data_IF_920344370784
#
_entry.id   IF_920344370784
#
_cell.length_a   1.000
_cell.length_b   1.000
_cell.length_c   1.000
_cell.angle_alpha   90.00
_cell.angle_beta   90.00
_cell.angle_gamma   90.00
#
_symmetry.space_group_name_H-M   'P 1'
#
loop_
_entity.id
_entity.type
_entity.pdbx_description
1 polymer ?
#
# COMPACT_ATOMS: atom_id res chain seq x y z
N UNK A 1 4.90 1.39 -2.50
CA UNK A 1 5.33 2.70 -1.68
C UNK A 1 7.14 3.16 -1.80
N UNK A 2 8.09 1.84 -2.67
CA UNK A 2 8.92 1.99 -2.56
C UNK A 2 8.96 2.57 -3.96
N UNK A 3 8.37 3.26 -4.49
CA UNK A 3 8.62 3.19 -6.05
C UNK A 3 9.51 4.64 -6.24
N UNK A 4 8.70 5.69 -5.52
CA UNK A 4 8.94 6.71 -5.60
C UNK A 4 10.76 7.12 -5.24
N UNK A 5 10.96 6.00 -4.20
CA UNK A 5 12.69 6.04 -4.06
C UNK A 5 13.42 5.36 -5.28
N UNK A 6 12.96 4.28 -6.49
CA UNK A 6 13.03 4.10 -7.15
C UNK A 6 13.84 5.08 -8.21
N UNK A 7 12.58 5.86 -8.25
CA UNK A 7 12.35 6.77 -9.90
C UNK A 7 13.21 8.17 -9.36
N UNK A 8 13.34 8.56 -7.86
CA UNK A 8 14.18 9.35 -7.17
C UNK A 8 15.61 9.11 -7.91
N UNK A 9 16.08 7.75 -7.78
CA UNK A 9 17.37 7.33 -7.93
C UNK A 9 17.89 6.93 -9.56
N UNK A 10 16.32 6.55 -10.50
CA UNK A 10 17.07 6.91 -11.84
C UNK A 10 17.11 8.29 -12.19
N UNK A 11 16.58 9.33 -11.57
CA UNK A 11 16.65 10.72 -12.01
C UNK A 11 17.90 11.10 -12.13
N UNK A 12 18.19 11.22 -10.62
CA UNK A 12 19.68 11.66 -9.89
C UNK A 12 21.01 11.27 -10.36
N UNK A 13 20.76 9.53 -10.46
CA UNK A 13 21.97 8.86 -10.69
C UNK A 13 21.41 8.19 -12.00
N UNK A 14 21.32 8.74 -13.11
CA UNK A 14 21.41 8.24 -14.33
C UNK A 14 21.85 7.17 -15.01
N UNK A 15 23.38 6.75 -14.23
CA UNK A 15 24.49 6.23 -15.22
C UNK A 15 24.62 5.49 -13.71
N UNK A 16 23.68 4.92 -12.83
CA UNK A 16 23.63 4.06 -12.17
C UNK A 16 23.01 2.72 -12.12
N UNK A 17 23.08 1.36 -12.11
CA UNK A 17 22.39 0.20 -12.75
C UNK A 17 21.88 -0.17 -11.26
N UNK A 18 20.48 -0.10 -11.72
CA UNK A 18 19.58 -0.44 -9.83
C UNK A 18 18.90 -2.18 -10.39
N UNK A 19 19.85 -3.00 -9.35
CA UNK A 19 19.15 -3.85 -9.41
C UNK A 19 18.22 -3.83 -7.76
N UNK A 20 16.72 -4.60 -8.17
CA UNK A 20 15.96 -4.82 -7.10
C UNK A 20 15.84 -6.54 -6.73
N UNK A 21 15.92 -6.52 -5.75
CA UNK A 21 15.72 -8.16 -5.10
C UNK A 21 14.41 -7.64 -4.22
N UNK A 22 13.75 -8.47 -5.30
CA UNK A 22 12.04 -8.44 -5.01
C UNK A 22 11.47 -10.06 -4.69
N UNK A 23 10.26 -9.84 -3.80
CA UNK A 23 9.73 -10.62 -3.62
C UNK A 23 8.32 -11.18 -5.17
N UNK A 24 8.02 -12.03 -5.42
CA UNK A 24 7.68 -12.60 -6.74
C UNK A 24 6.03 -12.38 -6.57
N UNK A 25 5.32 -11.90 -5.39
CA UNK A 25 3.53 -11.13 -5.96
C UNK A 25 4.03 -9.67 -5.63
N UNK A 26 5.15 -8.74 -5.35
CA UNK A 26 5.39 -7.43 -5.79
C UNK A 26 6.08 -7.42 -6.78
N UNK A 27 6.92 -8.43 -7.38
CA UNK A 27 7.34 -8.52 -8.63
C UNK A 27 6.15 -8.34 -9.82
N UNK A 28 4.91 -9.12 -9.68
CA UNK A 28 4.14 -8.81 -10.78
C UNK A 28 3.10 -7.20 -10.90
N UNK A 29 3.85 -6.79 -10.11
CA UNK A 29 3.46 -5.13 -9.87
C UNK A 29 4.42 -4.27 -11.14
N UNK A 30 5.22 -4.87 -10.80
CA UNK A 30 6.58 -3.71 -11.24
C UNK A 30 7.01 -4.66 -12.48
N UNK A 31 6.42 -5.61 -13.18
CA UNK A 31 6.69 -6.36 -14.38
C UNK A 31 7.22 -5.48 -15.51
N UNK A 32 7.91 -5.00 -16.37
CA UNK A 32 7.68 -4.31 -17.42
C UNK A 32 8.49 -2.92 -16.87
N UNK A 33 9.25 -2.35 -14.98
CA UNK A 33 9.53 -1.18 -15.40
C UNK A 33 11.05 -1.41 -15.78
N UNK A 34 11.45 -0.06 -17.07
CA UNK A 34 12.54 0.29 -17.51
C UNK A 34 13.33 0.82 -16.44
N UNK A 35 14.84 0.26 -16.97
CA UNK A 35 15.51 0.53 -16.04
C UNK A 35 16.19 -0.09 -14.70
N UNK A 36 15.58 -0.75 -14.84
CA UNK A 36 16.07 -1.83 -13.47
C UNK A 36 15.87 -3.44 -13.75
N UNK A 37 16.68 -4.23 -13.21
CA UNK A 37 17.19 -5.59 -13.34
C UNK A 37 16.55 -6.30 -11.92
N UNK A 38 15.57 -6.96 -12.41
CA UNK A 38 14.98 -7.84 -11.02
C UNK A 38 15.63 -8.92 -10.31
N UNK A 39 15.51 -9.20 -9.20
CA UNK A 39 16.19 -10.81 -8.65
C UNK A 39 14.48 -11.13 -8.05
N UNK A 40 14.09 -11.85 -8.77
CA UNK A 40 13.33 -12.48 -7.82
C UNK A 40 13.42 -13.47 -7.34
N UNK A 41 13.30 -13.32 -5.77
CA UNK A 41 12.93 -14.45 -4.81
C UNK A 41 11.83 -14.67 -4.42
N UNK A 42 11.21 -15.81 -3.87
CA UNK A 42 10.76 -16.47 -2.84
C UNK A 42 10.77 -15.71 -1.67
N UNK A 43 10.06 -15.58 -0.21
CA UNK A 43 10.27 -15.36 1.40
C UNK A 43 10.90 -17.00 1.37
N UNK A 44 12.56 -16.39 2.28
CA UNK A 44 13.04 -17.65 2.75
C UNK A 44 12.11 -18.53 3.83
N UNK A 45 11.85 -20.07 3.28
CA UNK A 45 11.32 -20.35 4.52
C UNK A 45 12.63 -21.96 5.22
N UNK A 46 13.23 -22.13 4.61
CA UNK A 46 14.36 -23.27 4.74
C UNK A 46 15.75 -22.60 4.43
N UNK A 47 16.84 -23.40 5.35
CA UNK A 47 17.98 -23.34 4.83
C UNK A 47 18.63 -23.32 3.47
N UNK A 48 17.77 -23.88 2.85
CA UNK A 48 18.41 -24.42 1.20
C UNK A 48 18.20 -23.10 0.55
N UNK A 49 17.14 -22.34 0.87
CA UNK A 49 16.36 -20.99 0.23
C UNK A 49 17.82 -19.78 0.12
N UNK A 50 18.40 -19.79 1.50
CA UNK A 50 19.39 -18.99 2.03
C UNK A 50 20.84 -19.09 1.07
N UNK A 51 20.70 -20.47 1.33
CA UNK A 51 22.08 -21.38 0.46
C UNK A 51 21.90 -20.79 -1.09
N UNK A 52 20.76 -21.13 -1.78
CA UNK A 52 20.56 -20.80 -3.21
C UNK A 52 20.79 -19.41 -3.78
N UNK A 53 19.63 -18.60 -2.44
CA UNK A 53 20.16 -16.92 -2.77
C UNK A 53 21.70 -16.50 -3.05
N UNK A 54 22.75 -17.01 -1.84
CA UNK A 54 24.16 -17.06 -1.72
C UNK A 54 24.05 -17.60 -2.82
N UNK A 55 24.41 -18.57 -3.52
CA UNK A 55 24.72 -19.21 -4.90
C UNK A 55 24.40 -17.67 -5.78
N UNK A 56 23.32 -17.46 -5.92
CA UNK A 56 23.01 -16.83 -6.90
C UNK A 56 23.39 -15.78 -7.11
N UNK A 57 24.08 -14.91 -5.58
CA UNK A 57 24.64 -13.47 -5.57
C UNK A 57 26.38 -13.95 -5.64
N UNK A 58 26.90 -14.73 -5.74
CA UNK A 58 28.31 -15.14 -5.58
C UNK A 58 28.79 -14.48 -6.41
N UNK A 59 28.59 -14.46 -7.83
CA UNK A 59 29.50 -13.68 -9.38
C UNK A 59 28.70 -12.49 -9.07
N UNK A 60 27.99 -11.38 -8.07
CA UNK A 60 27.50 -10.21 -7.93
C UNK A 60 28.29 -9.65 -7.21
N UNK A 61 28.75 -8.10 -7.38
CA UNK A 61 29.34 -6.85 -6.84
C UNK A 61 28.31 -5.59 -6.63
N UNK A 62 28.18 -4.74 -5.67
CA UNK A 62 27.26 -4.12 -5.64
C UNK A 62 28.55 -2.62 -5.22
N UNK A 63 28.16 -1.49 -5.43
CA UNK A 63 29.04 -0.60 -4.84
C UNK A 63 28.09 -0.11 -2.96
N UNK A 64 27.34 -0.49 -3.85
CA UNK A 64 25.58 0.13 -2.50
C UNK A 64 24.73 -0.64 -2.30
N UNK A 65 24.01 -1.22 -1.17
CA UNK A 65 23.08 -1.75 -0.68
C UNK A 65 22.49 -1.13 -0.03
N UNK A 66 20.88 -0.66 -0.74
CA UNK A 66 19.98 0.14 0.42
C UNK A 66 19.20 -1.50 0.60
N UNK A 67 18.66 -1.35 2.39
CA UNK A 67 18.14 -2.15 2.93
C UNK A 67 16.77 -1.83 3.31
N UNK A 68 15.55 -1.54 2.63
CA UNK A 68 14.87 -0.61 3.41
C UNK A 68 13.76 -1.65 3.49
N UNK A 69 13.73 -3.00 4.20
CA UNK A 69 13.58 -3.62 4.60
C UNK A 69 13.85 -4.25 6.08
N UNK A 70 13.73 -4.09 7.10
CA UNK A 70 14.29 -4.44 8.55
C UNK A 70 13.30 -5.68 9.17
N UNK A 71 13.06 -6.90 8.49
CA UNK A 71 12.35 -7.96 8.84
C UNK A 71 13.57 -9.41 8.92
N UNK A 72 13.40 -9.93 9.64
CA UNK A 72 14.54 -11.34 10.06
C UNK A 72 14.93 -11.67 9.06
N UNK A 73 13.99 -13.03 8.42
CA UNK A 73 14.03 -13.70 6.74
C UNK A 73 14.90 -12.81 6.25
N UNK A 74 14.71 -11.22 6.00
CA UNK A 74 15.58 -10.49 4.96
C UNK A 74 16.48 -9.85 5.66
N UNK A 75 16.61 -9.68 6.75
CA UNK A 75 18.11 -9.18 7.26
C UNK A 75 19.12 -10.25 7.25
N UNK A 76 18.84 -11.53 7.31
CA UNK A 76 19.49 -13.10 6.77
C UNK A 76 20.34 -13.01 5.56
N UNK A 77 19.48 -12.11 4.63
CA UNK A 77 20.53 -12.34 3.64
C UNK A 77 20.75 -10.75 3.04
N UNK A 78 21.13 -10.08 3.79
CA UNK A 78 22.19 -9.13 3.72
C UNK A 78 23.86 -9.77 3.63
N UNK A 79 24.07 -10.42 4.42
CA UNK A 79 25.39 -10.64 4.61
C UNK A 79 25.75 -11.70 3.34
N UNK A 80 24.91 -12.24 2.32
CA UNK A 80 25.25 -12.64 1.20
C UNK A 80 25.32 -11.88 -0.02
N UNK A 81 24.87 -10.79 -0.04
CA UNK A 81 25.12 -9.20 -0.86
C UNK A 81 26.23 -8.57 -0.54
N UNK A 82 27.68 -9.29 -1.54
CA UNK A 82 28.75 -8.54 -1.17
C UNK A 82 28.24 -6.83 -2.01
N UNK A 83 28.68 -6.29 -0.64
CA UNK A 83 28.43 -4.27 -1.49
C UNK A 83 29.46 -3.43 -0.87
N UNK A 84 29.92 -2.74 -1.28
CA UNK A 84 31.07 -1.65 -0.53
C UNK A 84 30.49 -1.17 0.10
N UNK A 85 28.93 -0.18 0.47
CA UNK A 85 28.21 0.04 1.66
C UNK A 85 27.07 -0.38 1.50
N UNK A 86 26.68 -0.11 2.86
CA UNK A 86 25.27 -1.34 3.43
C UNK A 86 24.12 -0.03 4.10
N UNK A 87 23.33 0.64 3.18
CA UNK A 87 22.52 1.52 3.93
C UNK A 87 21.25 0.94 4.67
N UNK A 88 20.97 1.13 5.54
CA UNK A 88 20.12 0.50 6.35
C UNK A 88 18.79 1.68 7.05
N UNK A 89 18.23 1.46 8.06
CA UNK A 89 17.20 1.64 9.17
C UNK A 89 17.82 2.57 10.29
N UNK A 90 17.37 3.49 10.58
CA UNK A 90 18.13 3.99 11.71
C UNK A 90 17.36 3.13 13.19
N UNK A 91 18.19 3.72 14.06
CA UNK A 91 17.52 2.67 15.59
C UNK A 91 16.08 2.82 16.06
N UNK A 92 15.08 3.31 15.54
CA UNK A 92 13.91 3.34 15.78
C UNK A 92 13.29 2.62 14.72
N UNK A 93 13.41 2.30 13.67
CA UNK A 93 13.10 1.84 12.51
C UNK A 93 13.36 0.20 12.31
N UNK A 94 15.06 0.47 12.73
CA UNK A 94 15.30 -1.29 12.79
C UNK A 94 15.00 -1.86 13.92
N UNK A 95 14.82 -3.23 12.95
CA UNK A 95 13.87 -4.26 13.83
C UNK A 95 14.70 -5.96 13.32
N UNK A 96 14.63 -6.82 13.93
CA UNK A 96 14.86 -8.37 13.78
C UNK A 96 16.94 -8.28 13.34
N UNK A 97 17.85 -7.33 14.13
CA UNK A 97 18.90 -7.89 14.21
C UNK A 97 19.21 -6.89 12.82
N UNK A 98 18.41 -5.83 11.97
CA UNK A 98 19.18 -5.70 10.93
C UNK A 98 20.24 -4.71 11.17
N UNK A 99 20.69 -3.75 12.11
CA UNK A 99 21.90 -3.27 12.64
C UNK A 99 23.31 -4.23 12.78
N UNK A 100 23.18 -5.63 12.55
CA UNK A 100 24.21 -6.49 13.04
C UNK A 100 25.04 -6.19 11.52
N UNK A 101 24.05 -6.11 10.64
CA UNK A 101 24.79 -5.97 9.09
C UNK A 101 24.80 -4.51 8.39
N UNK A 102 24.50 -3.64 9.22
CA UNK A 102 24.57 -2.11 8.29
C UNK A 102 25.32 -1.35 9.41
N UNK A 103 26.03 -1.02 8.62
CA UNK A 103 27.09 0.02 9.15
C UNK A 103 26.56 1.46 8.68
N UNK A 104 25.83 2.04 7.84
CA UNK A 104 25.51 3.50 7.46
C UNK A 104 23.97 3.57 7.59
N UNK A 105 23.03 3.92 8.25
CA UNK A 105 22.42 4.17 8.08
C UNK A 105 21.34 5.33 7.90
N UNK A 106 19.67 5.26 7.37
CA UNK A 106 19.51 6.95 7.04
C UNK A 106 19.08 7.67 8.33
N UNK A 107 18.67 9.15 8.29
CA UNK A 107 18.34 9.83 9.46
C UNK A 107 17.06 9.42 10.45
N UNK A 108 17.52 9.30 11.92
CA UNK A 108 16.48 8.61 12.15
C UNK A 108 14.88 9.79 12.00
N UNK A 109 14.16 9.10 12.54
CA UNK A 109 12.59 9.75 12.46
C UNK A 109 11.07 8.95 12.44
N UNK A 110 10.15 9.71 12.71
CA UNK A 110 9.15 9.25 13.07
C UNK A 110 7.90 9.31 11.86
N UNK A 111 8.58 9.97 10.45
CA UNK A 111 7.70 10.49 9.62
C UNK A 111 6.85 9.09 8.99
N UNK A 112 5.78 9.41 7.76
CA UNK A 112 5.43 9.00 7.18
C UNK A 112 6.41 7.42 6.60
N UNK A 113 6.25 6.17 6.45
CA UNK A 113 7.07 5.28 5.66
C UNK A 113 7.48 5.98 4.34
N UNK A 114 6.58 6.16 3.60
CA UNK A 114 7.33 6.66 2.38
C UNK A 114 8.53 7.13 2.74
N UNK A 115 8.06 8.53 3.20
CA UNK A 115 9.56 9.10 3.28
C UNK A 115 10.64 8.58 4.25
N UNK A 116 10.36 7.57 4.95
CA UNK A 116 11.57 6.70 5.51
C UNK A 116 12.07 6.14 4.21
N UNK A 117 11.33 5.73 3.61
CA UNK A 117 12.25 5.14 1.86
C UNK A 117 12.73 6.10 1.30
N UNK A 118 12.43 7.14 1.09
CA UNK A 118 13.52 8.04 0.59
C UNK A 118 14.36 9.00 0.96
N UNK A 119 14.18 8.43 2.19
CA UNK A 119 15.28 9.11 2.77
C UNK A 119 16.92 8.02 2.34
N UNK A 120 16.60 6.61 1.70
CA UNK A 120 17.48 6.18 1.72
C UNK A 120 18.32 6.58 0.35
N UNK A 121 17.90 7.41 0.03
CA UNK A 121 19.22 8.45 -1.20
C UNK A 121 19.65 9.52 -0.46
N UNK A 122 19.54 9.82 0.45
CA UNK A 122 20.03 11.14 1.39
C UNK A 122 22.02 10.52 1.48
N UNK A 123 22.04 9.36 1.80
CA UNK A 123 23.73 8.87 2.23
C UNK A 123 24.27 8.91 0.54
N UNK A 124 24.01 8.66 -0.40
CA UNK A 124 24.08 8.91 -1.76
C UNK A 124 23.91 10.44 -1.86
N UNK A 125 24.20 10.94 -1.70
CA UNK A 125 24.18 12.78 -1.73
C UNK A 125 22.99 13.43 -2.91
N UNK A 126 21.32 12.77 -2.43
CA UNK A 126 20.89 12.60 -2.97
C UNK A 126 19.47 13.19 -2.42
N UNK A 127 19.38 14.49 -2.18
CA UNK A 127 17.87 15.16 -0.82
C UNK A 127 17.05 15.51 -1.81
N UNK A 128 16.71 15.83 -3.24
CA UNK A 128 15.79 15.92 -3.86
C UNK A 128 14.76 14.46 -4.15
N UNK A 129 13.35 14.78 -3.54
CA UNK A 129 12.72 13.71 -3.65
C UNK A 129 11.95 13.94 -4.81
N UNK A 130 11.70 12.70 -5.28
CA UNK A 130 10.59 12.80 -6.81
C UNK A 130 9.68 11.64 -6.13
N UNK A 131 8.11 12.01 -5.88
CA UNK A 131 7.10 11.49 -5.80
C UNK A 131 6.36 11.14 -6.68
N UNK A 132 6.78 10.53 -7.65
CA UNK A 132 6.04 9.66 -8.92
C UNK A 132 6.44 8.22 -8.33
N UNK A 133 4.97 7.03 -8.92
CA UNK A 133 4.95 5.94 -9.34
C UNK A 133 5.47 5.17 -10.32
N UNK A 134 4.79 5.90 -11.31
CA UNK A 134 5.17 5.61 -12.65
C UNK A 134 4.68 4.07 -12.95
N UNK A 135 4.05 3.48 -12.64
CA UNK A 135 3.84 2.04 -12.18
C UNK A 135 3.38 1.22 -13.74
N UNK A 136 4.14 0.16 -13.93
CA UNK A 136 3.96 -0.21 -15.14
C UNK A 136 2.87 -0.87 -15.82
N UNK A 137 1.92 -0.26 -16.27
CA UNK A 137 0.37 -0.94 -16.34
C UNK A 137 0.33 -0.85 -17.58
N UNK A 138 -0.22 -2.19 -18.64
CA UNK A 138 0.27 -2.07 -20.02
C UNK A 138 -1.30 -2.27 -20.21
N UNK A 139 -1.17 -1.55 -21.91
CA UNK A 139 -2.87 -1.52 -22.26
C UNK A 139 -3.52 -2.65 -22.35
N UNK A 140 -3.09 -3.57 -22.16
CA UNK A 140 -4.14 -4.99 -21.67
C UNK A 140 -4.63 -4.95 -21.18
N UNK A 141 -3.85 -4.15 -19.99
CA UNK A 141 -4.27 -4.29 -18.90
C UNK A 141 -5.58 -3.06 -18.74
N UNK A 142 -5.44 -2.34 -19.29
CA UNK A 142 -6.14 -1.23 -19.37
C UNK A 142 -7.78 -1.63 -20.31
N UNK A 143 -7.46 -2.40 -21.29
CA UNK A 143 -8.21 -2.79 -22.40
C UNK A 143 -9.82 -3.94 -21.23
N UNK A 144 -8.41 -4.92 -20.61
CA UNK A 144 -9.27 -5.48 -19.50
C UNK A 144 -10.31 -4.91 -18.67
N UNK A 145 -9.65 -3.89 -17.90
CA UNK A 145 -10.61 -2.86 -16.96
C UNK A 145 -11.36 -2.25 -17.58
N UNK A 146 -11.25 -1.73 -18.74
CA UNK A 146 -12.67 -0.82 -19.66
C UNK A 146 -13.66 -1.85 -20.04
N UNK A 147 -12.79 -3.30 -20.26
CA UNK A 147 -14.18 -4.49 -20.48
C UNK A 147 -15.23 -4.63 -19.26
N UNK A 148 -14.56 -4.56 -18.34
CA UNK A 148 -14.90 -5.36 -16.97
C UNK A 148 -15.65 -4.05 -16.03
N UNK A 149 -15.55 -2.95 -16.50
CA UNK A 149 -16.17 -1.83 -15.60
C UNK A 149 -17.60 -1.57 -16.51
N UNK A 150 -18.44 -0.59 -15.62
CA UNK A 150 -19.54 -0.01 -16.51
C UNK A 150 -19.16 1.23 -17.04
N UNK A 151 -19.83 1.49 -17.79
CA UNK A 151 -20.08 2.52 -18.93
C UNK A 151 -19.77 3.75 -18.05
N UNK A 152 -19.05 4.44 -18.54
CA UNK A 152 -18.31 5.60 -17.48
C UNK A 152 -19.05 7.08 -17.94
N UNK A 153 -20.67 6.79 -18.12
CA UNK A 153 -21.27 7.96 -18.16
C UNK A 153 -21.68 8.76 -16.98
N UNK A 154 -21.21 7.19 -15.77
CA UNK A 154 -21.81 7.58 -14.22
C UNK A 154 -20.16 7.65 -14.09
N UNK A 155 -20.08 8.25 -12.40
CA UNK A 155 -18.79 8.13 -11.23
C UNK A 155 -18.80 6.76 -10.75
N UNK A 156 -17.81 6.14 -11.31
CA UNK A 156 -17.13 4.87 -10.42
C UNK A 156 -16.85 4.80 -9.18
N UNK A 157 -17.72 4.56 -8.19
CA UNK A 157 -16.92 4.20 -6.85
C UNK A 157 -16.43 2.70 -6.98
N UNK A 158 -14.86 2.61 -6.42
CA UNK A 158 -14.32 1.20 -6.50
C UNK A 158 -14.44 1.00 -4.69
N UNK A 159 -14.74 0.01 -4.85
CA UNK A 159 -15.27 -0.73 -3.23
C UNK A 159 -14.30 -2.17 -2.95
N UNK A 160 -13.33 -1.87 -1.86
CA UNK A 160 -12.17 -3.18 -1.45
C UNK A 160 -12.68 -3.46 -0.28
N UNK A 161 -13.95 -3.89 0.19
CA UNK A 161 -14.07 -4.16 1.74
C UNK A 161 -13.27 -5.21 2.43
N UNK A 162 -12.43 -5.88 2.70
CA UNK A 162 -11.69 -6.69 2.68
C UNK A 162 -10.39 -6.37 3.31
N UNK A 163 -9.98 -6.85 4.18
CA UNK A 163 -8.56 -6.74 4.76
C UNK A 163 -8.21 -8.03 4.57
N UNK A 164 -6.70 -8.14 4.72
CA UNK A 164 -6.03 -9.53 4.45
C UNK A 164 -6.00 -10.22 5.96
N UNK A 165 -6.79 -9.31 7.07
CA UNK A 165 -7.19 -10.30 8.64
C UNK A 165 -8.91 -9.92 8.68
N UNK A 166 -9.56 -10.42 9.30
CA UNK A 166 -10.92 -10.32 8.99
C UNK A 166 -11.18 -8.76 9.99
N UNK A 167 -10.53 -8.81 11.23
CA UNK A 167 -10.61 -7.90 12.36
C UNK A 167 -10.42 -6.36 11.67
N UNK A 168 -9.62 -6.26 10.69
CA UNK A 168 -9.44 -5.26 9.70
C UNK A 168 -10.34 -4.83 8.99
N UNK A 169 -11.47 -5.49 8.96
CA UNK A 169 -12.27 -5.41 7.65
C UNK A 169 -13.33 -4.33 8.37
N UNK A 170 -14.51 -3.67 7.92
CA UNK A 170 -15.43 -3.17 8.23
C UNK A 170 -16.47 -3.86 7.97
N UNK A 171 -17.58 -3.47 8.73
CA UNK A 171 -18.56 -3.95 8.93
C UNK A 171 -19.13 -4.23 7.52
N UNK A 172 -20.15 -5.08 7.00
CA UNK A 172 -20.69 -5.05 6.02
C UNK A 172 -22.30 -4.20 5.55
N UNK A 173 -22.86 -4.52 6.76
CA UNK A 173 -24.55 -3.83 7.06
C UNK A 173 -23.41 -1.81 6.75
N UNK A 174 -22.63 -1.54 7.55
CA UNK A 174 -22.49 -0.20 7.28
C UNK A 174 -21.67 0.12 5.63
N UNK A 175 -20.68 -0.29 5.60
CA UNK A 175 -20.30 -0.50 3.26
C UNK A 175 -22.23 -0.56 2.66
N UNK A 176 -22.92 -1.37 3.23
CA UNK A 176 -24.26 -1.55 2.35
C UNK A 176 -25.36 0.12 2.84
N UNK A 177 -24.76 0.73 3.90
CA UNK A 177 -25.96 2.09 3.97
C UNK A 177 -24.87 3.11 3.61
N UNK A 178 -23.51 2.93 3.21
CA UNK A 178 -22.87 3.92 2.81
C UNK A 178 -22.86 4.32 0.83
N UNK A 179 -23.01 2.86 0.45
CA UNK A 179 -23.27 2.75 -0.48
C UNK A 179 -24.67 2.72 -1.23
N UNK A 180 -25.68 2.31 -0.18
CA UNK A 180 -26.97 2.98 -0.88
C UNK A 180 -26.98 4.39 -0.60
N UNK A 181 -26.36 5.23 0.26
CA UNK A 181 -26.69 6.58 0.47
C UNK A 181 -25.75 7.34 -0.71
N UNK A 182 -24.59 7.18 -1.35
CA UNK A 182 -23.79 7.08 -2.72
C UNK A 182 -24.34 6.96 -4.32
N UNK A 183 -25.19 5.67 -4.16
CA UNK A 183 -25.78 5.25 -5.30
C UNK A 183 -27.03 6.58 -5.54
N UNK A 184 -27.81 7.05 -4.67
CA UNK A 184 -28.79 7.58 -4.13
C UNK A 184 -28.42 9.48 -4.47
N UNK A 185 -27.39 10.15 -3.87
CA UNK A 185 -27.04 11.22 -3.92
C UNK A 185 -26.07 11.38 -4.94
N UNK A 186 -25.12 10.67 -5.52
CA UNK A 186 -24.49 11.32 -6.67
C UNK A 186 -24.97 9.95 -8.13
N UNK A 187 -25.85 9.18 -8.41
CA UNK A 187 -26.11 7.93 -9.17
C UNK A 187 -24.33 7.76 -9.76
N UNK A 188 -23.79 6.87 -8.62
CA UNK A 188 -22.51 6.24 -8.51
C UNK A 188 -22.77 5.16 -8.78
N UNK A 189 -21.50 4.50 -9.60
CA UNK A 189 -21.83 3.09 -10.12
C UNK A 189 -20.80 2.47 -9.39
N UNK A 190 -21.02 1.40 -7.97
CA UNK A 190 -20.14 0.66 -7.26
C UNK A 190 -19.29 -0.36 -7.82
N UNK A 191 -18.12 -0.71 -7.56
CA UNK A 191 -17.32 -1.95 -8.25
C UNK A 191 -16.86 -2.25 -7.05
N UNK A 192 -16.93 -3.75 -6.41
CA UNK A 192 -16.43 -3.98 -5.56
C UNK A 192 -15.30 -5.08 -6.11
N UNK A 193 -13.83 -4.73 -5.20
CA UNK A 193 -12.65 -5.32 -5.38
C UNK A 193 -12.37 -6.56 -4.22
N UNK A 194 -11.47 -7.32 -4.78
CA UNK A 194 -10.71 -8.04 -3.50
C UNK A 194 -10.18 -9.05 -4.43
N UNK A 195 -9.48 -9.96 -3.01
CA UNK A 195 -8.42 -10.85 -3.33
C UNK A 195 -9.93 -12.35 -4.02
N UNK A 196 -9.27 -13.17 -3.70
CA UNK A 196 -9.73 -14.63 -3.79
C UNK A 196 -10.69 -15.58 -2.83
N UNK A 197 -10.09 -15.19 -1.68
CA UNK A 197 -10.21 -15.49 -0.59
C UNK A 197 -11.38 -16.07 -0.11
N UNK A 198 -11.99 -16.64 1.11
CA UNK A 198 -13.29 -16.86 1.47
C UNK A 198 -13.91 -15.30 2.11
N UNK A 199 -13.30 -15.13 2.75
CA UNK A 199 -13.53 -13.32 3.35
C UNK A 199 -13.97 -12.70 2.72
N UNK A 200 -13.38 -12.36 1.57
CA UNK A 200 -13.62 -10.85 0.61
C UNK A 200 -14.46 -11.40 -0.08
N UNK A 201 -14.73 -12.69 -0.61
CA UNK A 201 -16.41 -13.45 -1.44
C UNK A 201 -17.51 -13.38 -0.85
N UNK A 202 -17.21 -13.36 0.85
CA UNK A 202 -18.22 -13.59 1.75
C UNK A 202 -18.36 -11.93 2.04
N UNK A 203 -18.00 -11.29 2.34
CA UNK A 203 -18.04 -9.90 2.24
C UNK A 203 -18.82 -9.22 0.78
N UNK A 204 -18.62 -9.64 -0.17
CA UNK A 204 -18.67 -8.75 -0.86
C UNK A 204 -20.36 -9.45 -1.95
N UNK A 205 -20.03 -11.12 -1.23
CA UNK A 205 -21.79 -11.48 -1.98
C UNK A 205 -23.04 -10.83 -1.06
N UNK A 206 -22.11 -10.85 0.32
CA UNK A 206 -23.41 -9.93 1.54
C UNK A 206 -23.69 -8.30 1.09
N UNK A 207 -22.57 -7.83 0.23
CA UNK A 207 -23.16 -5.98 -0.19
C UNK A 207 -24.03 -6.56 -1.87
N UNK A 208 -23.59 -7.61 -2.54
CA UNK A 208 -24.40 -7.75 -4.03
C UNK A 208 -25.64 -8.09 -3.40
N UNK A 209 -26.04 -8.95 -2.62
CA UNK A 209 -27.27 -9.34 -2.19
C UNK A 209 -28.55 -7.96 -2.23
N UNK A 210 -27.73 -6.68 -1.61
CA UNK A 210 -28.42 -5.49 -0.87
C UNK A 210 -28.47 -4.53 -1.89
N UNK A 211 -27.36 -4.46 -2.82
CA UNK A 211 -27.09 -3.26 -3.71
C UNK A 211 -26.93 -3.71 -5.42
N UNK A 212 -27.18 -3.37 -5.94
CA UNK A 212 -26.71 -3.49 -7.66
C UNK A 212 -25.08 -3.16 -7.82
N UNK A 213 -24.41 -3.93 -7.90
CA UNK A 213 -22.58 -3.67 -7.85
C UNK A 213 -22.57 -4.14 -9.19
N UNK A 214 -20.48 -4.23 -9.24
CA UNK A 214 -20.31 -5.03 -10.81
C UNK A 214 -19.31 -5.67 -9.67
N UNK A 215 -19.42 -6.82 -9.58
CA UNK A 215 -17.78 -7.36 -8.42
C UNK A 215 -17.41 -8.18 -9.26
N UNK A 216 -16.05 -7.44 -9.61
CA UNK A 216 -14.53 -8.46 -9.48
C UNK A 216 -13.57 -8.88 -8.77
N UNK A 217 -14.36 -8.98 -7.28
CA UNK A 217 -13.09 -9.64 -6.53
C UNK A 217 -12.91 -11.14 -6.76
N UNK A 218 -11.54 -11.25 -6.42
CA UNK A 218 -11.20 -12.58 -7.28
C UNK A 218 -11.18 -12.77 -8.58
N UNK A 219 -11.18 -11.85 -9.44
CA UNK A 219 -11.19 -11.55 -10.70
C UNK A 219 -10.52 -10.58 -11.53
N UNK A 220 -9.35 -9.95 -10.78
CA UNK A 220 -8.42 -8.80 -11.09
C UNK A 220 -6.79 -9.42 -10.71
N UNK A 221 -6.47 -9.30 -12.06
CA UNK A 221 -4.13 -9.68 -11.43
C UNK A 221 -4.24 -7.88 -10.73
N UNK A 222 -2.79 -8.27 -10.46
CA UNK A 222 -2.68 -6.31 -9.73
C UNK A 222 -2.64 -5.70 -10.25
N UNK A 223 -1.69 -5.54 -11.53
CA UNK A 223 -2.13 -4.67 -12.69
C UNK A 223 -3.59 -4.49 -12.97
N UNK A 224 -4.12 -5.30 -13.42
CA UNK A 224 -5.87 -5.08 -13.59
C UNK A 224 -6.30 -4.46 -12.36
N UNK A 225 -5.93 -4.64 -11.32
CA UNK A 225 -6.47 -4.19 -10.31
C UNK A 225 -6.48 -2.45 -10.24
N UNK A 226 -4.81 -2.28 -10.56
CA UNK A 226 -4.65 -0.76 -10.60
C UNK A 226 -5.30 0.05 -11.60
N UNK A 227 -5.40 -0.50 -13.02
CA UNK A 227 -6.05 -0.13 -14.27
C UNK A 227 -7.45 0.57 -13.79
N UNK A 228 -8.35 -1.20 -13.14
CA UNK A 228 -9.69 -0.75 -12.16
C UNK A 228 -9.39 0.50 -11.39
N UNK A 229 -8.97 0.69 -10.85
CA UNK A 229 -8.89 1.98 -9.73
C UNK A 229 -8.30 3.25 -10.16
N UNK A 230 -7.60 3.28 -11.26
CA UNK A 230 -7.27 4.59 -12.19
C UNK A 230 -8.29 4.74 -12.61
N UNK A 231 -9.59 3.96 -13.15
CA UNK A 231 -10.54 4.49 -13.32
C UNK A 231 -11.81 5.13 -12.92
N UNK A 232 -11.40 5.24 -11.44
CA UNK A 232 -12.63 5.62 -10.54
C UNK A 232 -12.10 6.89 -9.90
N UNK A 233 -13.66 7.73 -10.06
CA UNK A 233 -13.72 8.38 -8.81
C UNK A 233 -13.55 8.86 -8.00
N UNK A 234 -13.27 7.33 -7.15
CA UNK A 234 -12.95 7.51 -5.84
C UNK A 234 -12.90 5.60 -5.37
N UNK A 235 -12.01 5.32 -4.47
CA UNK A 235 -11.85 4.31 -3.51
C UNK A 235 -12.33 4.50 -2.31
N UNK A 236 -12.80 3.07 -1.60
CA UNK A 236 -12.81 3.13 -0.59
C UNK A 236 -12.68 1.66 0.23
N UNK A 237 -11.63 1.58 0.99
CA UNK A 237 -11.12 0.56 1.36
C UNK A 237 -10.61 0.30 3.12
N UNK A 238 -10.11 -0.19 3.72
CA UNK A 238 -9.76 -0.42 4.77
C UNK A 238 -8.33 -0.12 4.51
N UNK A 239 -7.13 0.35 5.52
CA UNK A 239 -5.81 0.13 5.37
C UNK A 239 -4.96 -1.06 4.95
N UNK A 240 -5.01 -1.14 3.38
CA UNK A 240 -4.61 -1.94 2.52
C UNK A 240 -3.91 -1.56 1.16
N UNK A 241 -3.63 -2.34 0.51
CA UNK A 241 -2.70 -2.61 -0.84
C UNK A 241 -3.33 -1.69 -1.57
N UNK A 242 -5.39 -1.47 -1.78
CA UNK A 242 -5.90 -1.20 -2.49
C UNK A 242 -5.37 0.75 -2.36
N UNK A 243 -5.30 1.16 -0.83
CA UNK A 243 -5.13 2.28 -0.17
C UNK A 243 -4.22 3.05 -1.33
N UNK A 244 -3.10 2.29 -0.59
CA UNK A 244 -1.60 3.13 -1.55
C UNK A 244 -1.81 2.68 -2.98
N UNK A 245 -2.68 2.12 -3.97
CA UNK A 245 -2.53 1.96 -5.14
C UNK A 245 -3.18 2.76 -5.81
N UNK A 246 -4.56 3.39 -4.81
CA UNK A 246 -5.32 4.76 -5.40
C UNK A 246 -4.16 5.84 -5.25
N UNK A 247 -3.29 6.08 -4.23
CA UNK A 247 -2.65 7.26 -4.31
C UNK A 247 -1.25 7.02 -5.46
N UNK A 248 -0.60 5.91 -5.70
CA UNK A 248 -0.09 5.65 -6.99
C UNK A 248 -0.41 5.72 -8.31
N UNK A 249 -1.56 5.66 -8.17
CA UNK A 249 -2.34 5.91 -9.65
C UNK A 249 -3.37 7.57 -9.77
N UNK A 250 -2.76 7.99 -8.48
CA UNK A 250 -3.91 9.49 -8.72
C UNK A 250 -5.05 9.53 -8.23
N UNK A 251 -6.09 8.17 -7.54
CA UNK A 251 -7.42 8.22 -7.65
C UNK A 251 -7.78 8.52 -6.50
N UNK A 252 -8.47 9.34 -5.93
CA UNK A 252 -9.04 9.98 -4.43
C UNK A 252 -9.62 8.80 -3.82
N UNK A 253 -9.02 8.41 -2.21
CA UNK A 253 -9.24 7.41 -1.31
C UNK A 253 -9.67 7.61 -0.74
N UNK A 254 -10.77 6.82 0.28
CA UNK A 254 -11.33 7.15 1.74
C UNK A 254 -10.55 5.71 2.15
N UNK A 255 -9.66 5.98 2.61
CA UNK A 255 -9.35 4.96 3.69
C UNK A 255 -9.38 4.96 5.29
N UNK A 256 -9.75 3.61 5.38
CA UNK A 256 -10.75 3.70 6.92
C UNK A 256 -9.36 3.39 7.90
N UNK A 257 -9.16 4.07 9.04
CA UNK A 257 -7.66 3.64 9.94
C UNK A 257 -8.66 3.75 11.54
N UNK A 258 -8.78 2.62 12.01
CA UNK A 258 -8.78 2.15 13.39
C UNK A 258 -7.45 1.34 13.81
N UNK A 259 -6.92 0.46 13.05
CA UNK A 259 -6.14 -0.46 13.30
C UNK A 259 -5.03 0.23 13.51
N UNK A 260 -4.35 1.05 12.60
CA UNK A 260 -3.52 1.47 12.22
C UNK A 260 -3.00 2.96 12.56
N UNK A 261 -2.05 3.92 12.43
CA UNK A 261 -1.68 5.17 12.14
C UNK A 261 -2.15 5.41 11.44
N UNK A 262 -2.56 6.53 10.59
CA UNK A 262 -2.65 6.82 9.14
C UNK A 262 -1.37 7.34 8.92
N UNK A 263 -0.87 8.17 9.74
CA UNK A 263 0.29 9.28 9.67
C UNK A 263 1.79 8.47 9.23
N UNK A 264 1.69 6.98 9.49
CA UNK A 264 2.44 6.17 9.39
C UNK A 264 2.44 5.38 8.18
N UNK A 265 1.06 5.10 7.51
CA UNK A 265 1.17 4.22 6.08
C UNK A 265 -0.46 4.39 5.62
N UNK A 266 -0.38 5.63 5.61
CA UNK A 266 -2.32 6.15 5.21
C UNK A 266 -1.53 6.28 3.67
N UNK A 267 -2.52 6.40 2.83
CA UNK A 267 -2.55 6.93 1.76
C UNK A 267 -1.78 7.91 1.15
N UNK A 268 -0.75 8.16 0.82
CA UNK A 268 0.47 9.33 0.65
C UNK A 268 -0.09 11.00 0.41
N UNK A 269 -0.77 11.03 -0.84
CA UNK A 269 -1.14 12.24 -1.41
C UNK A 269 -2.40 12.45 -0.84
N UNK A 270 -3.49 11.47 -0.38
CA UNK A 270 -4.47 11.24 0.42
C UNK A 270 -4.68 11.37 1.55
N UNK A 271 -4.11 11.93 2.33
CA UNK A 271 -3.97 11.54 4.20
C UNK A 271 -5.66 12.28 4.57
N UNK A 272 -5.71 13.48 3.45
CA UNK A 272 -7.10 14.81 4.08
C UNK A 272 -8.34 13.38 3.88
N UNK A 273 -8.21 12.78 3.41
CA UNK A 273 -9.57 11.82 3.26
C UNK A 273 -9.64 11.01 3.71
N UNK A 274 -8.32 10.38 5.19
CA UNK A 274 -8.88 9.34 5.83
C UNK A 274 -9.55 9.15 6.88
N UNK A 275 -10.05 8.60 7.39
CA UNK A 275 -11.37 8.23 8.30
C UNK A 275 -10.19 7.67 9.31
N UNK A 276 -9.97 9.04 10.24
CA UNK A 276 -8.84 8.71 11.50
C UNK A 276 -9.58 8.18 12.83
N UNK A 277 -10.20 7.05 13.29
CA UNK A 277 -10.32 6.55 14.29
C UNK A 277 -9.70 6.03 15.28
N UNK A 278 -7.74 5.93 14.83
CA UNK A 278 -6.95 5.01 15.57
C UNK A 278 -6.79 5.78 17.01
N UNK A 279 -6.97 7.10 17.31
CA UNK A 279 -6.36 7.13 18.77
C UNK A 279 -7.64 7.01 19.43
N UNK A 280 -8.92 6.79 18.90
CA UNK A 280 -10.04 6.82 20.11
C UNK A 280 -9.87 5.21 20.17
N UNK A 281 -9.80 4.18 19.36
CA UNK A 281 -9.26 2.63 19.36
C UNK A 281 -7.97 2.31 20.08
N UNK A 282 -7.11 3.23 20.41
CA UNK A 282 -5.95 3.03 21.02
C UNK A 282 -6.75 3.33 22.89
N UNK A 283 -7.30 4.24 22.71
CA UNK A 283 -7.96 4.61 24.29
C UNK A 283 -9.27 3.77 24.24
N UNK A 284 -9.85 2.98 23.65
CA UNK A 284 -11.12 2.73 23.93
C UNK A 284 -10.70 0.73 24.12
N UNK A 285 -9.81 0.75 23.24
CA UNK A 285 -9.47 -1.09 22.88
C UNK A 285 -8.08 -1.41 23.66
N UNK A 286 -7.30 -0.59 23.85
CA UNK A 286 -6.09 -1.23 24.62
C UNK A 286 -5.80 -0.63 26.03
N UNK A 287 -6.56 0.58 26.13
CA UNK A 287 -6.61 1.62 27.68
C UNK A 287 -5.63 2.46 27.58
N UNK A 288 -4.78 2.48 26.53
CA UNK A 288 -3.88 3.46 26.47
C UNK A 288 -3.88 5.14 26.14
N UNK A 289 -3.19 5.75 26.65
CA UNK A 289 -3.13 7.31 26.30
C UNK A 289 -2.74 6.92 25.03
N UNK A 290 -2.94 7.68 23.84
CA UNK A 290 -2.45 7.52 22.57
C UNK A 290 -1.37 8.23 22.39
N UNK A 291 -0.43 9.24 23.28
CA UNK A 291 0.67 9.56 23.42
C UNK A 291 1.84 8.75 23.97
N UNK A 292 0.93 8.18 25.19
CA UNK A 292 2.43 7.31 25.36
C UNK A 292 2.26 5.71 24.41
N UNK A 293 1.59 5.51 23.53
CA UNK A 293 1.41 4.38 22.71
C UNK A 293 2.84 4.60 22.03
N UNK A 294 3.35 3.35 21.71
CA UNK A 294 4.89 2.65 20.90
C UNK A 294 4.39 3.17 19.50
N UNK A 295 5.25 3.79 18.67
CA UNK A 295 5.18 3.85 17.39
C UNK A 295 4.91 2.58 16.43
N UNK A 296 4.24 2.36 15.87
CA UNK A 296 3.79 1.23 14.62
C UNK A 296 2.99 0.10 16.05
N UNK A 297 2.46 0.71 16.82
CA UNK A 297 1.37 0.05 17.38
C UNK A 297 0.24 -0.33 16.71
N UNK A 298 -0.49 -1.47 16.80
CA UNK A 298 -1.90 -1.91 16.29
C UNK A 298 -2.85 -2.45 16.92
N UNK A 299 -4.27 -2.02 16.82
CA UNK A 299 -5.40 -2.47 17.53
C UNK A 299 -5.78 -3.62 17.21
N UNK A 300 -5.58 -4.71 17.98
CA UNK A 300 -6.20 -5.67 17.42
C UNK A 300 -7.52 -6.12 18.24
N UNK A 301 -8.36 -7.10 17.09
CA UNK A 301 -9.72 -7.47 17.05
C UNK A 301 -10.71 -6.55 16.78
N UNK A 302 -11.93 -6.94 16.69
CA UNK A 302 -13.16 -6.21 15.45
C UNK A 302 -13.79 -5.42 16.28
N UNK A 303 -13.09 -4.48 17.34
CA UNK A 303 -13.87 -3.48 17.92
C UNK A 303 -13.60 -2.34 17.68
N UNK A 304 -12.45 -2.06 17.22
CA UNK A 304 -11.48 -0.82 16.64
C UNK A 304 -12.55 -0.49 15.31
N UNK A 305 -12.60 -1.56 13.93
CA UNK A 305 -13.43 -0.88 13.00
C UNK A 305 -14.77 -0.59 13.25
N UNK A 306 -15.59 -1.09 14.73
CA UNK A 306 -16.96 -0.42 14.60
C UNK A 306 -17.01 0.54 15.20
N UNK A 307 -15.45 1.59 15.67
CA UNK A 307 -15.72 2.77 15.79
C UNK A 307 -15.87 3.94 14.36
N UNK A 308 -15.30 3.43 13.62
CA UNK A 308 -15.93 3.96 12.06
C UNK A 308 -17.17 4.32 12.05
N UNK A 309 -17.75 5.15 11.77
CA UNK A 309 -19.16 5.68 11.48
C UNK A 309 -19.69 5.47 10.14
N UNK A 310 -21.02 5.25 9.38
CA UNK A 310 -21.28 5.84 8.20
C UNK A 310 -21.03 7.27 8.24
N UNK A 311 -21.60 8.14 8.68
CA UNK A 311 -21.59 9.40 8.74
C UNK A 311 -19.87 9.76 8.18
N UNK A 312 -18.66 9.58 9.12
CA UNK A 312 -17.30 9.66 8.71
C UNK A 312 -17.06 9.43 7.53
N UNK A 313 -17.55 8.39 7.06
CA UNK A 313 -17.23 7.83 5.11
C UNK A 313 -18.23 8.83 4.46
N UNK A 314 -19.16 8.85 5.07
CA UNK A 314 -19.66 9.70 3.69
C UNK A 314 -19.31 11.50 3.97
N UNK A 315 -18.71 11.73 4.94
CA UNK A 315 -17.79 12.96 4.94
C UNK A 315 -17.32 13.02 3.87
N UNK A 316 -16.02 12.23 4.02
CA UNK A 316 -14.88 12.10 2.86
C UNK A 316 -15.30 11.98 1.51
N UNK A 317 -16.57 11.20 1.43
CA UNK A 317 -17.14 10.59 0.20
C UNK A 317 -17.87 12.32 -0.58
N UNK A 318 -18.70 12.67 0.55
CA UNK A 318 -18.94 14.16 0.32
C UNK A 318 -18.08 15.38 -0.59
N UNK A 319 -16.84 15.15 0.13
CA UNK A 319 -15.23 16.11 -0.47
C UNK A 319 -15.20 15.81 -1.48
N UNK A 320 -14.99 14.49 -2.21
CA UNK A 320 -14.91 14.45 -3.06
C UNK A 320 -15.82 14.40 -4.22
N UNK A 321 -16.75 14.03 -4.00
CA UNK A 321 -18.00 13.75 -4.93
C UNK A 321 -18.92 15.25 -5.00
N UNK A 322 -18.58 15.94 -4.42
CA UNK A 322 -19.11 17.45 -4.60
C UNK A 322 -18.56 18.78 -4.75
N UNK A 323 -16.72 17.99 -5.75
CA UNK A 323 -16.22 18.86 -6.52
C UNK A 323 -15.11 19.92 -5.30
N UNK A 324 -15.23 19.38 -4.51
CA UNK A 324 -14.46 20.83 -3.12
C UNK A 324 -13.24 20.60 -3.25
N UNK A 325 -12.51 19.48 -4.20
CA UNK A 325 -11.20 19.04 -4.72
C UNK A 325 -11.14 20.14 -6.58
N UNK A 326 -11.58 21.07 -6.61
CA UNK A 326 -11.13 21.87 -7.41
C UNK A 326 -9.76 22.98 -6.68
N UNK A 327 -8.95 22.80 -7.55
CA UNK A 327 -7.45 23.60 -7.34
C UNK A 327 -6.92 24.18 -5.57
N UNK A 328 -6.25 23.62 -5.21
CA UNK A 328 -4.92 24.50 -4.83
C UNK A 328 -3.39 22.56 -4.99
#
# INVERSE_FOLDING_TARGET
>A
MLVPLIRTLQNKLPNAQLTWIISKPAFYLMEGMEGVEFIVIDKPKTLADYWRFRKQMLPRQFDVLLAPQASFRTNWLIPFIKAKRKVGYDSHRANDGHRLFIKESITPGLEHTLEGFLKFAEPLGVTEKIIHWDLPITKADYEWAQNHLPEQERPILVVNPAASKPERSWLAERYIEVLKQAQVKWDVKVVLTGGPGDHDKSLAEEIAKEIPVVNLVGKTKPKQLLAVISKAKAVLCPDTGPSHMAAAVGTPVVALHAVTNPSISGPYTFQHLVVNRYSQAIQTVLGVSPEKSVWGTQVHGYEAMKLITVDDVMEKLTEIFSGLMNNT
#
